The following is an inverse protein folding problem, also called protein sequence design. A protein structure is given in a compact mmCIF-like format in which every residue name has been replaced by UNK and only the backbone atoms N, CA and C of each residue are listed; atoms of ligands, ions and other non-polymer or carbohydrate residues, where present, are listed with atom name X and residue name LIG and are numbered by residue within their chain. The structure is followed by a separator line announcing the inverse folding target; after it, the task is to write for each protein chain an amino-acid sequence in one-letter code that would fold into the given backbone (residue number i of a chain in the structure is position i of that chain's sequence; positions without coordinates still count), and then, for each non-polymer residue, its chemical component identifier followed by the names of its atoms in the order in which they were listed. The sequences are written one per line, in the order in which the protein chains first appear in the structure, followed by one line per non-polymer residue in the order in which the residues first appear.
data_IF_468049690186
#
_entry.id   IF_468049690186
#
_cell.length_a   1.000
_cell.length_b   1.000
_cell.length_c   1.000
_cell.angle_alpha   90.00
_cell.angle_beta   90.00
_cell.angle_gamma   90.00
#
_symmetry.space_group_name_H-M   'P 1'
#
loop_
_entity.id
_entity.type
_entity.pdbx_description
1 polymer ?
#
# COMPACT_ATOMS: atom_id res chain seq x y z
N UNK A 1 1.78 -17.17 19.54
CA UNK A 1 1.40 -17.62 18.44
C UNK A 1 0.31 -17.28 17.68
N UNK A 2 0.17 -16.47 16.76
CA UNK A 2 -1.40 -15.60 16.30
C UNK A 2 -1.53 -16.78 15.22
N UNK A 3 -3.08 -17.13 15.22
CA UNK A 3 -3.75 -18.23 14.08
C UNK A 3 -4.03 -17.01 12.81
N UNK A 4 -2.95 -18.04 12.23
CA UNK A 4 -3.43 -17.36 10.69
C UNK A 4 -4.73 -17.74 10.24
N UNK A 5 -5.29 -17.01 8.97
CA UNK A 5 -6.59 -17.10 8.81
C UNK A 5 -6.71 -18.52 8.19
N UNK A 6 -7.60 -19.36 8.01
CA UNK A 6 -8.06 -20.27 7.52
C UNK A 6 -8.42 -20.46 6.71
N UNK A 7 -8.72 -19.15 5.85
CA UNK A 7 -9.04 -18.89 4.24
C UNK A 7 -7.97 -19.29 3.53
N UNK A 8 -8.26 -19.93 2.30
CA UNK A 8 -7.60 -20.72 1.16
C UNK A 8 -6.41 -19.08 0.80
N UNK A 9 -5.30 -19.33 0.56
CA UNK A 9 -4.34 -18.35 0.37
C UNK A 9 -4.58 -17.87 -1.27
N UNK A 10 -5.26 -16.66 -1.29
CA UNK A 10 -5.75 -15.99 -3.18
C UNK A 10 -4.20 -16.13 -4.11
N UNK A 11 -4.04 -16.61 -4.82
CA UNK A 11 -3.05 -16.84 -5.47
C UNK A 11 -2.43 -15.53 -5.88
N UNK A 12 -1.11 -15.14 -5.79
CA UNK A 12 -0.61 -13.74 -5.97
C UNK A 12 -0.47 -13.02 -4.44
N UNK A 13 -1.55 -13.17 -3.65
CA UNK A 13 -1.77 -12.21 -2.37
C UNK A 13 -2.70 -11.17 -3.31
N UNK A 14 -3.36 -11.42 -3.76
CA UNK A 14 -4.56 -10.68 -4.69
C UNK A 14 -5.76 -10.13 -4.00
N UNK A 15 -5.10 -9.45 -3.32
CA UNK A 15 -6.40 -8.78 -1.83
C UNK A 15 -6.79 -7.36 -2.14
N UNK A 16 -8.09 -6.84 -2.77
CA UNK A 16 -8.45 -6.03 -2.94
C UNK A 16 -8.57 -5.26 -2.37
N UNK A 17 -8.32 -3.72 -2.62
CA UNK A 17 -8.72 -2.57 -1.37
C UNK A 17 -10.00 -1.87 -1.37
N UNK A 18 -11.24 -2.96 -1.27
CA UNK A 18 -12.13 -2.35 -1.16
C UNK A 18 -12.94 -1.74 -0.30
N UNK A 19 -12.73 -1.54 1.00
CA UNK A 19 -12.70 -0.97 2.18
C UNK A 19 -12.27 0.67 1.86
N UNK A 20 -13.27 1.26 2.23
CA UNK A 20 -13.06 2.62 2.34
C UNK A 20 -12.47 3.26 3.41
N UNK A 21 -12.57 2.36 4.37
CA UNK A 21 -11.71 3.03 5.32
C UNK A 21 -10.30 2.84 5.29
N UNK A 22 -9.42 2.50 4.59
CA UNK A 22 -8.04 2.48 3.74
C UNK A 22 -7.79 3.50 3.17
N UNK A 23 -8.60 4.69 2.81
CA UNK A 23 -8.40 5.38 2.05
C UNK A 23 -8.61 6.61 3.05
N UNK A 24 -9.69 6.70 3.79
CA UNK A 24 -10.04 7.22 4.76
C UNK A 24 -8.86 7.91 5.81
N UNK A 25 -8.11 6.60 6.35
CA UNK A 25 -7.53 6.64 7.00
C UNK A 25 -6.31 7.67 6.71
N UNK A 26 -5.59 7.49 5.39
CA UNK A 26 -4.65 7.96 4.73
C UNK A 26 -5.12 9.18 3.88
N UNK A 27 -6.37 9.77 3.82
CA UNK A 27 -6.33 10.80 2.83
C UNK A 27 -5.89 12.37 3.58
N UNK A 28 -6.04 12.25 5.24
CA UNK A 28 -5.84 13.64 6.03
C UNK A 28 -4.03 13.69 5.62
N UNK A 29 -3.90 12.45 5.54
CA UNK A 29 -1.82 12.66 5.17
C UNK A 29 -1.62 12.75 3.89
N UNK A 30 -2.19 13.10 3.13
CA UNK A 30 -1.94 13.12 1.17
C UNK A 30 -2.23 15.15 1.63
N UNK A 31 -1.23 15.44 0.60
CA UNK A 31 -1.18 16.83 0.09
C UNK A 31 -3.05 17.54 -1.04
N UNK A 32 -3.57 18.10 -0.89
CA UNK A 32 -4.52 18.38 -1.96
C UNK A 32 -4.15 17.63 -3.64
N UNK A 33 -4.89 17.53 -4.14
CA UNK A 33 -4.67 17.01 -5.61
C UNK A 33 -3.27 16.00 -5.82
N UNK A 34 -2.87 15.46 -4.69
CA UNK A 34 -1.58 14.40 -4.72
C UNK A 34 -1.42 13.57 -6.25
N UNK A 35 -0.63 13.80 -6.73
CA UNK A 35 -0.51 12.84 -8.16
C UNK A 35 0.29 11.49 -7.24
N UNK A 36 -0.48 10.36 -7.82
CA UNK A 36 0.58 9.41 -7.49
C UNK A 36 0.33 8.06 -8.37
N UNK A 37 1.63 7.51 -8.26
CA UNK A 37 1.54 6.33 -9.22
C UNK A 37 1.49 4.92 -8.48
N UNK A 38 0.18 4.23 -8.42
CA UNK A 38 -0.26 2.64 -8.22
C UNK A 38 0.71 1.65 -8.81
N UNK A 39 1.58 1.18 -8.49
CA UNK A 39 2.36 -0.24 -9.01
C UNK A 39 2.18 -1.32 -8.97
N UNK A 40 1.06 -2.05 -8.15
CA UNK A 40 0.28 -2.56 -7.89
C UNK A 40 -0.98 -2.66 -7.69
N UNK A 41 -1.87 -2.56 -8.69
CA UNK A 41 -2.92 -1.69 -9.27
C UNK A 41 -4.30 -2.78 -8.98
N UNK A 42 -3.75 -4.02 -9.13
CA UNK A 42 -4.88 -5.33 -9.51
C UNK A 42 -6.17 -5.27 -10.08
N UNK A 43 -7.31 -4.28 -9.68
CA UNK A 43 -8.70 -3.90 -10.09
C UNK A 43 -8.69 -2.47 -9.92
N UNK A 44 -7.96 -1.55 -9.10
CA UNK A 44 -7.75 -0.62 -9.54
C UNK A 44 -8.71 0.64 -8.62
N UNK A 45 -9.39 -0.39 -7.54
CA UNK A 45 -10.09 -0.19 -6.09
C UNK A 45 -9.70 1.30 -5.20
N UNK A 46 -8.21 0.94 -5.05
CA UNK A 46 -7.40 1.80 -4.05
C UNK A 46 -7.08 3.74 -5.37
N UNK A 47 -7.13 3.03 -6.62
CA UNK A 47 -7.03 4.35 -7.58
C UNK A 47 -8.14 4.86 -7.87
N UNK A 48 -9.53 4.47 -7.96
CA UNK A 48 -10.88 4.94 -8.37
C UNK A 48 -10.95 5.77 -6.59
N UNK A 49 -10.53 5.25 -5.60
CA UNK A 49 -11.18 5.70 -4.61
C UNK A 49 -10.27 6.83 -4.06
N UNK A 50 -9.20 7.18 -4.08
CA UNK A 50 -8.23 8.00 -4.12
C UNK A 50 -8.58 9.06 -4.99
N UNK A 51 -8.91 8.78 -6.56
CA UNK A 51 -9.44 9.76 -7.69
C UNK A 51 -10.90 10.37 -6.87
N UNK A 52 -11.80 9.81 -6.94
CA UNK A 52 -13.06 10.05 -6.09
C UNK A 52 -12.67 11.38 -5.40
N UNK A 53 -11.62 11.04 -4.46
CA UNK A 53 -11.01 12.01 -2.93
C UNK A 53 -10.33 13.24 -4.02
N UNK A 54 -10.63 13.55 -5.11
CA UNK A 54 -9.81 14.24 -6.19
C UNK A 54 -8.21 14.20 -6.08
N UNK A 55 -7.67 13.18 -6.05
CA UNK A 55 -6.16 13.06 -6.13
C UNK A 55 -6.24 12.61 -7.49
N UNK A 56 -5.08 12.40 -7.86
CA UNK A 56 -4.51 12.01 -10.04
C UNK A 56 -3.96 11.03 -9.71
N UNK A 57 -4.46 10.12 -10.10
CA UNK A 57 -3.35 8.77 -10.74
C UNK A 57 -3.26 9.11 -12.43
N UNK A 58 -1.71 9.26 -12.10
CA UNK A 58 -1.00 9.56 -12.63
C UNK A 58 -0.55 8.35 -13.72
N UNK A 59 0.13 7.01 -13.26
CA UNK A 59 -0.21 5.73 -13.55
C UNK A 59 -0.22 5.09 -12.50
N UNK A 60 -1.12 3.81 -13.20
CA UNK A 60 -1.92 2.77 -12.98
C UNK A 60 -1.50 1.21 -13.24
N UNK A 61 -0.59 0.47 -12.68
CA UNK A 61 0.17 -0.70 -13.22
C UNK A 61 0.09 -2.04 -12.38
N UNK A 62 -0.19 -2.83 -13.13
CA UNK A 62 0.15 -4.39 -11.91
C UNK A 62 0.56 -5.24 -12.75
N UNK A 63 1.15 -6.08 -12.19
CA UNK A 63 1.86 -8.07 -13.15
C UNK A 63 0.87 -8.12 -13.54
N UNK A 64 -0.48 -8.34 -13.20
CA UNK A 64 -1.67 -8.68 -13.87
C UNK A 64 -2.82 -8.19 -13.73
N UNK A 65 -2.34 -7.38 -14.90
CA UNK A 65 -3.99 -6.15 -14.05
C UNK A 65 -5.38 -6.53 -14.53
N UNK A 66 -6.25 -6.40 -13.62
CA UNK A 66 -7.40 -7.02 -13.90
C UNK A 66 -8.43 -5.65 -14.76
N UNK A 67 -7.78 -4.64 -15.76
CA UNK A 67 -8.61 -3.88 -16.02
C UNK A 67 -7.41 -3.45 -17.35
N UNK A 68 -8.04 -2.99 -18.30
CA UNK A 68 -7.66 -2.37 -19.69
C UNK A 68 -7.00 -1.01 -19.05
N UNK A 69 -7.24 -0.08 -18.51
CA UNK A 69 -6.78 0.83 -18.26
C UNK A 69 -5.27 1.03 -17.33
N UNK A 70 -5.09 -0.31 -16.91
CA UNK A 70 -4.03 -0.06 -15.67
C UNK A 70 -2.85 -1.45 -16.72
N UNK A 71 -1.63 -0.32 -16.65
CA UNK A 71 -0.61 -0.93 -17.74
C UNK A 71 0.19 -2.18 -16.77
N UNK A 72 0.38 -3.25 -17.61
CA UNK A 72 0.82 -4.52 -17.04
C UNK A 72 2.55 -4.34 -17.09
N UNK A 73 2.83 -4.10 -15.72
CA UNK A 73 4.07 -4.08 -15.44
C UNK A 73 4.78 -4.32 -14.29
N UNK A 74 5.37 -4.58 -14.32
CA UNK A 74 5.90 -5.28 -12.63
C UNK A 74 6.80 -3.98 -11.69
N UNK A 75 6.05 -4.24 -11.01
CA UNK A 75 6.28 -2.93 -9.63
C UNK A 75 7.71 -2.80 -9.64
N UNK A 76 8.84 -3.49 -9.46
CA UNK A 76 9.87 -3.83 -9.33
C UNK A 76 10.61 -2.35 -11.21
N UNK A 77 9.97 -2.81 -11.96
CA UNK A 77 10.79 -2.10 -12.83
C UNK A 77 10.04 -0.30 -13.15
N UNK A 78 8.92 -0.51 -12.12
CA UNK A 78 8.66 1.17 -12.08
C UNK A 78 8.91 2.22 -12.20
N UNK A 79 9.39 3.43 -12.83
CA UNK A 79 10.14 4.18 -12.33
C UNK A 79 9.00 5.47 -12.62
N UNK A 80 9.78 6.64 -11.83
CA UNK A 80 9.16 7.59 -11.15
C UNK A 80 9.09 8.26 -12.65
N UNK A 81 7.90 9.29 -12.71
CA UNK A 81 7.69 10.54 -13.69
C UNK A 81 7.35 11.54 -12.70
N UNK A 82 6.67 12.33 -13.57
CA UNK A 82 5.87 13.61 -12.86
C UNK A 82 4.66 13.01 -11.64
N UNK A 83 5.13 12.69 -10.43
CA UNK A 83 4.33 12.16 -9.45
C UNK A 83 5.00 12.77 -7.73
N UNK A 84 3.95 12.82 -7.01
CA UNK A 84 4.77 13.23 -5.85
C UNK A 84 5.11 11.58 -5.04
N UNK A 85 4.46 11.12 -5.27
CA UNK A 85 4.54 9.75 -4.17
C UNK A 85 4.06 8.58 -5.26
N UNK A 86 4.63 7.46 -4.82
CA UNK A 86 3.77 6.08 -5.04
C UNK A 86 2.98 5.63 -3.84
N UNK A 87 1.78 5.11 -4.55
CA UNK A 87 0.53 4.98 -3.37
C UNK A 87 0.03 3.33 -3.82
N UNK A 88 0.10 2.42 -2.95
CA UNK A 88 -0.28 0.77 -2.79
C UNK A 88 -0.42 0.23 -2.16
N UNK A 89 -1.56 -0.91 -2.16
CA UNK A 89 -1.55 -1.80 -1.30
C UNK A 89 -0.52 -3.56 -1.98
N UNK A 90 0.72 -3.44 -1.69
CA UNK A 90 1.32 -4.33 -2.51
C UNK A 90 1.13 -6.05 -1.67
N UNK A 91 1.88 -6.69 -2.51
CA UNK A 91 1.59 -8.42 -2.16
C UNK A 91 2.37 -8.52 -0.84
N UNK A 92 1.79 -8.84 0.50
CA UNK A 92 2.90 -8.61 1.85
C UNK A 92 4.07 -10.05 1.94
N UNK A 93 4.01 -10.56 1.11
CA UNK A 93 5.23 -11.56 0.94
C UNK A 93 6.35 -10.81 1.28
N UNK A 94 7.12 -10.92 2.41
CA UNK A 94 8.70 -10.20 2.28
C UNK A 94 9.41 -9.64 1.30
N UNK A 95 9.90 -11.43 0.43
CA UNK A 95 10.19 -11.31 -1.07
C UNK A 95 9.84 -10.40 -1.98
N UNK A 96 8.65 -9.89 -1.91
CA UNK A 96 8.28 -8.89 -2.65
C UNK A 96 7.75 -7.62 -1.95
N UNK A 97 7.83 -6.87 -0.57
CA UNK A 97 7.22 -6.11 -0.03
C UNK A 97 9.11 -5.48 0.40
N UNK A 98 10.17 -6.18 0.75
CA UNK A 98 11.56 -5.68 1.20
C UNK A 98 11.93 -4.86 0.26
N UNK A 99 12.17 -5.30 -1.26
CA UNK A 99 12.72 -4.99 -2.25
C UNK A 99 12.08 -4.40 -3.11
N UNK A 100 10.52 -3.69 -2.81
CA UNK A 100 9.78 -2.96 -3.26
C UNK A 100 9.53 -1.30 -2.36
N UNK A 101 9.90 -1.74 -0.90
CA UNK A 101 10.50 -0.58 -0.22
C UNK A 101 11.74 0.05 -0.60
N UNK A 102 12.88 -0.62 -0.88
CA UNK A 102 13.67 -0.19 -1.76
C UNK A 102 13.92 0.49 -2.51
N UNK A 103 13.20 -0.27 -3.22
CA UNK A 103 12.81 0.24 -5.26
C UNK A 103 12.26 1.70 -5.14
N UNK A 104 11.20 1.50 -4.29
CA UNK A 104 10.27 2.71 -4.97
C UNK A 104 10.66 3.97 -4.39
N UNK A 105 11.08 3.52 -2.92
CA UNK A 105 11.53 4.85 -1.58
C UNK A 105 13.03 5.45 -2.05
N UNK A 106 13.61 4.78 -3.24
CA UNK A 106 14.75 5.89 -3.82
C UNK A 106 14.52 6.27 -5.12
N UNK A 107 12.96 6.38 -5.66
CA UNK A 107 12.67 7.14 -6.43
C UNK A 107 11.83 8.59 -6.01
N UNK A 108 10.84 8.32 -5.00
CA UNK A 108 9.94 9.00 -4.54
C UNK A 108 9.44 8.51 -3.26
N UNK A 109 9.03 9.41 -2.30
CA UNK A 109 7.85 8.62 -1.01
C UNK A 109 7.05 7.75 -1.47
N UNK A 110 6.64 6.66 -0.48
CA UNK A 110 5.90 5.29 -1.25
C UNK A 110 5.10 5.66 0.41
N UNK A 111 3.31 5.38 -0.27
CA UNK A 111 3.01 5.12 0.80
C UNK A 111 2.42 3.22 0.62
N UNK A 112 3.11 1.93 1.43
CA UNK A 112 2.50 1.19 1.72
C UNK A 112 1.19 0.74 2.33
N UNK A 113 0.13 -0.13 2.16
CA UNK A 113 -0.53 -0.50 3.40
C UNK A 113 -0.12 -2.22 3.39
N UNK A 114 0.00 -2.40 4.39
CA UNK A 114 0.30 -3.63 4.76
C UNK A 114 0.00 -4.13 6.58
N UNK A 115 0.10 -5.40 6.87
CA UNK A 115 0.29 -5.71 8.11
C UNK A 115 1.13 -4.77 9.21
N UNK A 116 0.32 -4.74 9.73
CA UNK A 116 0.46 -3.36 11.26
C UNK A 116 1.69 -3.98 12.06
N UNK A 117 1.70 -5.40 12.09
CA UNK A 117 2.38 -6.15 13.01
C UNK A 117 4.07 -6.25 12.44
N UNK A 118 4.21 -5.83 11.18
CA UNK A 118 5.17 -5.41 10.51
C UNK A 118 6.51 -4.92 11.17
N UNK A 119 6.21 -4.08 11.82
CA UNK A 119 6.97 -2.88 12.15
C UNK A 119 7.60 -3.50 13.66
N UNK A 120 6.74 -4.29 14.38
CA UNK A 120 7.64 -4.96 15.11
C UNK A 120 8.56 -6.69 14.97
N UNK A 121 8.59 -6.60 14.14
CA UNK A 121 9.61 -7.84 13.37
C UNK A 121 10.88 -7.38 13.50
N UNK A 122 11.66 -8.05 13.71
CA UNK A 122 13.26 -7.97 13.46
C UNK A 122 13.54 -7.37 12.00
N UNK A 123 12.87 -8.04 10.88
CA UNK A 123 13.29 -8.01 9.11
C UNK A 123 12.95 -6.66 9.04
N UNK A 124 11.77 -5.67 9.86
CA UNK A 124 11.34 -4.11 9.56
C UNK A 124 12.80 -3.39 10.14
N UNK A 125 13.94 -3.72 10.80
CA UNK A 125 14.50 -2.75 11.24
C UNK A 125 15.13 -1.87 10.14
N UNK A 126 15.63 -2.64 8.79
CA UNK A 126 17.15 -2.34 8.23
C UNK A 126 15.63 -1.02 7.34
N UNK A 127 14.42 -1.11 7.57
CA UNK A 127 13.73 -0.22 6.87
C UNK A 127 13.10 1.35 7.61
N UNK A 128 13.15 0.84 8.80
CA UNK A 128 12.27 1.52 9.83
C UNK A 128 12.84 3.09 9.63
N UNK A 129 14.41 2.95 9.22
CA UNK A 129 15.02 4.25 9.05
C UNK A 129 14.82 4.77 8.19
N UNK A 130 14.00 4.61 6.94
CA UNK A 130 13.39 5.40 5.89
C UNK A 130 11.92 5.67 6.28
N UNK A 131 11.32 4.74 7.30
CA UNK A 131 9.79 5.27 7.89
C UNK A 131 9.94 6.65 8.45
N UNK A 132 8.82 7.43 7.60
CA UNK A 132 8.29 8.61 7.90
C UNK A 132 7.16 8.92 8.73
N UNK A 133 6.16 7.86 8.16
CA UNK A 133 4.75 7.86 8.87
C UNK A 133 4.11 6.08 9.05
N UNK A 134 3.48 6.00 10.38
CA UNK A 134 2.85 4.85 10.21
C UNK A 134 1.65 5.31 10.69
N UNK A 135 0.58 5.43 10.29
CA UNK A 135 -1.15 5.26 10.20
C UNK A 135 -1.61 4.41 10.56
N UNK A 136 -2.39 4.10 11.34
CA UNK A 136 -2.89 2.70 12.13
C UNK A 136 -4.60 2.68 10.87
N UNK A 137 -4.87 1.49 10.48
CA UNK A 137 -5.98 1.58 9.85
C UNK A 137 -7.40 0.74 10.42
N UNK A 138 -6.34 -0.54 11.30
CA UNK A 138 -7.02 -1.71 11.70
C UNK A 138 -7.55 -2.67 10.56
N UNK A 139 -8.49 -3.74 10.79
CA UNK A 139 -8.93 -4.72 10.26
C UNK A 139 -9.93 -4.46 9.19
N UNK A 140 -9.39 -4.98 8.03
CA UNK A 140 -10.27 -4.13 6.51
C UNK A 140 -11.02 -5.51 6.29
N UNK A 141 -11.57 -5.19 5.20
CA UNK A 141 -12.98 -5.88 4.44
C UNK A 141 -12.20 -6.48 3.21
N UNK A 142 -11.32 -7.74 2.60
CA UNK A 142 -10.48 -7.89 1.49
C UNK A 142 -11.66 -8.30 0.86
N UNK A 143 -12.42 -9.45 0.78
CA UNK A 143 -13.23 -10.56 -0.19
C UNK A 143 -14.70 -9.67 -0.29
N UNK A 144 -14.72 -9.31 -1.79
CA UNK A 144 -15.91 -8.33 -1.67
C UNK A 144 -17.55 -9.31 -1.77
N UNK A 145 -18.85 -8.74 -1.29
CA UNK A 145 -19.50 -9.07 -0.84
C UNK A 145 -19.72 -10.00 0.79
N UNK A 146 -19.05 -9.98 1.23
CA UNK A 146 -18.63 -9.78 3.04
C UNK A 146 -18.73 -8.84 3.97
N UNK A 147 -18.81 -9.08 4.82
CA UNK A 147 -18.96 -8.14 6.16
C UNK A 147 -17.68 -8.81 7.04
N UNK A 148 -17.29 -9.68 6.50
CA UNK A 148 -15.84 -10.18 7.58
C UNK A 148 -14.49 -9.34 7.16
N UNK A 149 -14.14 -9.09 8.33
CA UNK A 149 -12.66 -8.24 8.06
C UNK A 149 -11.92 -9.55 8.38
N UNK A 150 -10.71 -8.98 7.85
CA UNK A 150 -9.44 -9.70 7.27
C UNK A 150 -9.14 -10.29 9.40
N UNK A 151 -8.10 -10.76 9.86
CA UNK A 151 -7.63 -11.53 10.79
C UNK A 151 -6.40 -10.01 11.27
N UNK A 152 -6.23 -9.86 10.48
CA UNK A 152 -4.69 -8.60 10.97
C UNK A 152 -5.04 -7.50 10.82
N UNK A 153 -4.58 -6.76 11.51
CA UNK A 153 -4.65 -5.12 11.68
C UNK A 153 -3.72 -4.83 10.25
N UNK A 154 -4.02 -3.65 10.28
CA UNK A 154 -3.32 -3.00 8.72
C UNK A 154 -2.87 -1.45 9.35
N UNK A 155 -1.98 -1.20 8.50
CA UNK A 155 -1.34 0.15 9.05
C UNK A 155 -0.76 0.69 7.03
N UNK A 156 -0.94 2.00 6.81
CA UNK A 156 -0.18 2.29 5.69
C UNK A 156 1.54 2.84 6.45
N UNK A 157 2.02 2.26 5.80
CA UNK A 157 3.66 2.77 6.19
C UNK A 157 3.93 3.76 4.95
N UNK A 158 4.74 4.67 5.08
CA UNK A 158 5.22 6.25 4.26
C UNK A 158 6.92 6.16 4.61
N UNK A 159 7.36 5.37 3.16
CA UNK A 159 8.82 5.44 3.69
C UNK A 159 9.22 6.82 2.70
N UNK A 160 10.29 7.45 3.04
CA UNK A 160 11.01 8.51 2.35
C UNK A 160 12.92 8.32 2.44
N UNK A 161 13.42 8.53 1.65
CA UNK A 161 14.70 8.72 1.90
C UNK A 161 15.34 9.90 2.78
N UNK A 162 14.83 10.93 3.00
CA UNK A 162 14.69 12.33 3.84
C UNK A 162 14.38 12.03 4.98
N UNK A 163 13.46 11.44 5.46
CA UNK A 163 12.90 10.65 6.77
C UNK A 163 14.25 10.78 7.85
N UNK A 164 13.85 11.33 9.19
CA UNK A 164 14.79 11.35 9.89
C UNK A 164 13.87 10.92 11.45
N UNK A 165 12.70 10.74 11.56
CA UNK A 165 11.81 10.09 12.44
C UNK A 165 10.95 9.40 12.20
N UNK A 166 10.22 8.75 12.98
CA UNK A 166 9.02 7.83 12.52
C UNK A 166 7.72 9.00 13.29
N UNK A 167 6.79 9.11 12.93
CA UNK A 167 5.19 9.50 13.28
C UNK A 167 4.71 8.54 13.37
N UNK A 168 4.06 8.49 14.66
CA UNK A 168 2.80 7.35 14.41
C UNK A 168 1.59 7.92 14.68
N UNK A 169 0.43 7.71 14.17
CA UNK A 169 -0.91 8.38 13.97
C UNK A 169 -1.65 7.02 14.01
N UNK A 170 -2.48 7.58 15.38
CA UNK A 170 -3.63 6.28 15.68
C UNK A 170 -4.72 6.78 14.88
N UNK A 171 -5.57 5.96 15.75
CA UNK A 171 -7.21 5.54 14.95
C UNK A 171 -8.06 6.69 15.30
#
# INVERSE_FOLDING_TARGET
VGKRSEFERIDKDYYRTIDKRAVEALAPHLLPRTRFCEPCAGAGDLMDQLTALGHVCARARDIDPQREDIERKDALTTLTGNIDCFITNPPWSREILHPLIDFLSLQAPVWLLFDADWAHTKQSAPYMKWCSDIVSVGRLIWIPGTNTSGKDNCAWYRFSRDSKFTKFHGR
#
